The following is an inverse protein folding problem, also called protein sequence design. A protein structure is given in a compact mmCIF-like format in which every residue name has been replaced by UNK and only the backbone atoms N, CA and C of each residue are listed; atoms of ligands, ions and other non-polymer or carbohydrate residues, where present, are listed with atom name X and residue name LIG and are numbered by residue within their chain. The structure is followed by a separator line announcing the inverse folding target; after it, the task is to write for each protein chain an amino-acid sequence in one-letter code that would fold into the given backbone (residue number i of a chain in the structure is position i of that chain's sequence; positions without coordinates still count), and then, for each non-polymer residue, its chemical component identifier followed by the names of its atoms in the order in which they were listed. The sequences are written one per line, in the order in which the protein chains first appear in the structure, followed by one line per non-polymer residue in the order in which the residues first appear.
data_IF_639364407601
#
_entry.id   IF_639364407601
#
_cell.length_a   1.000
_cell.length_b   1.000
_cell.length_c   1.000
_cell.angle_alpha   90.00
_cell.angle_beta   90.00
_cell.angle_gamma   90.00
#
_symmetry.space_group_name_H-M   'P 1'
#
loop_
_entity.id
_entity.type
_entity.pdbx_description
1 polymer ?
#
# COMPACT_ATOMS: atom_id res chain seq x y z
N UNK A 1 2.74 -26.69 0.72
CA UNK A 1 2.93 -25.26 -0.26
C UNK A 1 4.29 -25.78 -1.28
N UNK A 2 4.27 -25.86 -2.08
CA UNK A 2 5.46 -26.04 -3.08
C UNK A 2 6.12 -24.92 -2.91
N UNK A 3 7.90 -24.65 -3.66
CA UNK A 3 8.43 -23.53 -3.59
C UNK A 3 8.15 -22.29 -4.18
N UNK A 4 7.30 -22.73 -5.34
CA UNK A 4 6.44 -21.38 -6.22
C UNK A 4 5.34 -20.95 -5.35
N UNK A 5 4.67 -21.53 -4.73
CA UNK A 5 4.05 -20.84 -3.45
C UNK A 5 4.36 -20.14 -2.40
N UNK A 6 5.75 -20.88 -1.85
CA UNK A 6 6.04 -20.36 -1.07
C UNK A 6 6.63 -18.68 -1.65
N UNK A 7 7.58 -18.95 -2.31
CA UNK A 7 7.72 -17.47 -3.24
C UNK A 7 6.66 -16.69 -3.54
N UNK A 8 5.78 -17.00 -4.14
CA UNK A 8 4.32 -16.01 -4.35
C UNK A 8 3.86 -15.45 -3.10
N UNK A 9 4.00 -15.87 -1.90
CA UNK A 9 3.24 -15.96 -0.89
C UNK A 9 4.19 -14.41 0.35
N UNK A 10 5.53 -14.46 0.04
CA UNK A 10 6.72 -14.06 0.47
C UNK A 10 6.58 -12.82 -0.14
N UNK A 11 6.58 -12.93 -1.98
CA UNK A 11 6.44 -11.62 -2.52
C UNK A 11 5.22 -10.89 -2.44
N UNK A 12 4.12 -11.42 -2.28
CA UNK A 12 3.04 -11.08 -2.51
C UNK A 12 2.94 -9.87 -0.60
N UNK A 13 3.35 -10.91 0.47
CA UNK A 13 3.40 -10.44 1.59
C UNK A 13 4.50 -9.26 1.91
N UNK A 14 5.70 -9.25 1.27
CA UNK A 14 6.64 -7.75 0.91
C UNK A 14 5.75 -6.93 0.60
N UNK A 15 5.25 -7.52 -0.86
CA UNK A 15 4.47 -5.99 -1.84
C UNK A 15 3.75 -5.31 -0.45
N UNK A 16 2.79 -6.25 0.02
CA UNK A 16 1.87 -5.30 0.97
C UNK A 16 2.64 -4.90 2.05
N UNK A 17 3.65 -5.57 2.82
CA UNK A 17 4.39 -4.70 3.25
C UNK A 17 5.13 -3.50 3.47
N UNK A 18 5.20 -3.45 2.23
CA UNK A 18 6.16 -1.93 1.49
C UNK A 18 4.77 -0.72 1.43
N UNK A 19 3.53 -1.33 0.82
CA UNK A 19 2.55 -0.10 0.66
C UNK A 19 2.44 0.18 2.02
N UNK A 20 1.86 -0.54 3.21
CA UNK A 20 2.02 -0.31 4.73
C UNK A 20 2.79 0.55 5.12
N UNK A 21 3.98 0.66 5.10
CA UNK A 21 5.25 0.95 5.33
C UNK A 21 4.98 2.75 4.62
N UNK A 22 4.78 2.62 3.31
CA UNK A 22 4.61 4.04 2.31
C UNK A 22 3.36 4.21 3.40
N UNK A 23 2.46 4.07 3.56
CA UNK A 23 1.50 4.69 3.96
C UNK A 23 1.47 5.31 5.42
N UNK A 24 2.24 4.35 6.22
CA UNK A 24 2.41 5.16 7.67
C UNK A 24 3.69 6.12 7.41
N UNK A 25 4.72 6.09 6.39
CA UNK A 25 5.45 6.95 6.39
C UNK A 25 4.88 8.54 6.28
N UNK A 26 3.77 8.52 5.42
CA UNK A 26 2.86 9.84 4.92
C UNK A 26 1.51 10.30 6.18
N UNK A 27 1.54 9.62 7.13
CA UNK A 27 0.95 9.94 8.32
C UNK A 27 -0.02 9.15 8.30
N UNK A 28 -0.67 7.69 7.77
CA UNK A 28 -1.56 6.81 8.37
C UNK A 28 -3.18 7.42 8.21
N UNK A 29 -3.23 8.09 6.69
CA UNK A 29 -4.24 8.91 6.58
C UNK A 29 -5.18 8.35 5.84
N UNK A 30 -6.43 8.27 6.31
CA UNK A 30 -7.54 7.49 5.79
C UNK A 30 -7.94 7.48 4.12
N UNK A 31 -7.93 8.89 3.58
CA UNK A 31 -8.03 8.99 2.60
C UNK A 31 -6.72 9.66 1.67
N UNK A 32 -6.41 9.53 0.64
CA UNK A 32 -5.44 10.02 -0.21
C UNK A 32 -5.91 11.70 -0.89
N UNK A 33 -4.48 12.58 -0.32
CA UNK A 33 -4.75 14.07 -0.22
C UNK A 33 -3.87 14.64 -1.21
N UNK A 34 -4.13 15.12 -2.74
CA UNK A 34 -3.35 15.93 -3.39
C UNK A 34 -3.08 17.29 -2.68
N UNK A 35 -3.80 17.65 -1.72
CA UNK A 35 -3.67 19.42 -1.54
C UNK A 35 -2.95 19.63 -0.31
N UNK A 36 -2.35 20.09 0.59
CA UNK A 36 -2.60 19.96 2.05
C UNK A 36 -2.41 21.52 2.46
N UNK A 37 -3.43 22.09 3.74
CA UNK A 37 -2.98 23.36 4.06
C UNK A 37 -1.88 23.17 4.79
N UNK A 38 -0.86 24.13 4.55
CA UNK A 38 0.23 24.53 4.91
C UNK A 38 0.40 25.92 5.43
N UNK A 39 0.58 26.37 6.46
CA UNK A 39 1.23 27.67 7.33
C UNK A 39 2.38 27.87 6.64
N UNK A 40 2.22 29.62 5.88
CA UNK A 40 3.28 29.94 5.40
C UNK A 40 3.70 31.33 5.97
N UNK A 41 5.33 31.24 6.71
CA UNK A 41 5.70 32.53 7.21
C UNK A 41 5.95 33.44 5.96
N UNK A 42 4.98 34.92 6.05
CA UNK A 42 6.08 36.02 4.84
C UNK A 42 6.89 36.83 5.87
N UNK A 43 8.10 37.01 5.24
CA UNK A 43 9.13 37.60 6.20
C UNK A 43 9.08 39.09 5.66
N UNK A 44 8.45 39.25 4.64
CA UNK A 44 8.07 40.98 4.58
C UNK A 44 7.15 41.76 5.16
N UNK A 45 5.80 40.82 5.66
CA UNK A 45 5.12 41.15 6.06
C UNK A 45 4.69 40.85 7.29
N UNK A 46 5.59 39.93 8.07
CA UNK A 46 5.68 39.71 9.20
C UNK A 46 3.68 38.62 9.95
N UNK A 47 3.50 38.45 9.29
CA UNK A 47 2.38 37.75 9.40
C UNK A 47 2.52 35.98 8.43
N UNK A 48 1.50 35.16 9.04
CA UNK A 48 1.22 33.59 8.57
C UNK A 48 0.20 33.60 7.82
N UNK A 49 0.33 33.01 6.72
CA UNK A 49 -1.46 33.18 5.95
C UNK A 49 -1.30 31.32 5.55
N UNK A 50 -2.45 30.97 5.24
CA UNK A 50 -2.60 29.33 4.87
C UNK A 50 -2.69 28.96 3.67
N UNK A 51 -1.95 28.66 2.79
CA UNK A 51 -1.15 28.14 1.48
C UNK A 51 -2.17 26.92 1.39
N UNK A 52 -2.76 26.41 0.47
CA UNK A 52 -2.91 25.02 -0.59
C UNK A 52 -1.71 24.89 -0.97
N UNK A 53 -0.61 23.90 -0.62
CA UNK A 53 0.65 23.65 -1.33
C UNK A 53 -0.41 22.09 -2.07
N UNK A 54 0.35 22.11 -3.41
CA UNK A 54 0.29 20.29 -3.70
C UNK A 54 0.96 19.50 -3.21
N UNK A 55 0.60 18.51 -2.23
CA UNK A 55 1.60 17.50 -1.77
C UNK A 55 0.70 15.80 -1.93
N UNK A 56 1.08 14.92 -2.53
CA UNK A 56 0.24 13.86 -2.61
C UNK A 56 0.67 12.77 -1.23
N UNK A 57 -0.26 12.64 -0.53
CA UNK A 57 -0.45 12.03 0.83
C UNK A 57 -1.24 10.59 0.44
N UNK A 58 -0.43 9.25 0.41
CA UNK A 58 -0.79 8.58 0.08
C UNK A 58 -1.96 8.00 1.37
N UNK A 59 -3.23 7.77 1.18
CA UNK A 59 -4.11 7.19 2.70
C UNK A 59 -4.01 5.99 2.53
N UNK A 60 -5.19 5.49 3.01
CA UNK A 60 -5.55 3.86 3.25
C UNK A 60 -6.30 3.17 2.28
N UNK A 61 -7.33 4.05 1.63
CA UNK A 61 -7.63 4.19 0.58
C UNK A 61 -7.10 3.57 -0.57
N UNK A 62 -5.60 4.07 -1.19
CA UNK A 62 -4.94 3.80 -1.81
C UNK A 62 -3.91 2.07 -1.21
N UNK A 63 -3.46 2.72 -0.32
CA UNK A 63 -2.44 1.58 -0.03
C UNK A 63 -3.26 -0.04 0.33
N UNK A 64 -4.41 0.08 0.68
CA UNK A 64 -5.39 -1.01 1.38
C UNK A 64 -6.20 -1.41 0.04
N UNK A 65 -6.35 -0.69 -1.26
CA UNK A 65 -6.65 -1.07 -2.42
C UNK A 65 -5.77 -1.86 -3.09
N UNK A 66 -4.38 -1.16 -3.19
CA UNK A 66 -3.33 -1.65 -3.59
C UNK A 66 -2.92 -3.00 -3.07
N UNK A 67 -3.10 -3.16 -1.63
CA UNK A 67 -2.87 -4.49 -0.94
C UNK A 67 -4.16 -5.25 -1.24
N UNK A 68 -5.74 -5.27 -1.24
CA UNK A 68 -6.25 -5.98 -1.83
C UNK A 68 -6.06 -6.68 -3.46
N UNK A 69 -5.59 -6.41 -4.20
CA UNK A 69 -5.57 -6.07 -4.95
C UNK A 69 -4.04 -7.07 -5.42
N UNK A 70 -2.74 -7.25 -4.52
CA UNK A 70 -1.95 -8.09 -4.20
C UNK A 70 -2.54 -9.16 -3.83
N UNK A 71 -3.52 -9.41 -2.46
CA UNK A 71 -4.00 -10.00 -2.04
C UNK A 71 -4.63 -10.96 -2.74
N UNK A 72 -5.38 -10.22 -3.64
CA UNK A 72 -6.10 -11.17 -4.46
C UNK A 72 -5.80 -11.73 -6.11
N UNK A 73 -4.38 -11.56 -5.93
CA UNK A 73 -2.98 -12.02 -7.21
C UNK A 73 -2.61 -12.79 -6.65
N UNK A 74 -2.32 -12.72 -5.70
CA UNK A 74 -1.41 -13.74 -4.72
C UNK A 74 -2.70 -15.27 -4.30
N UNK A 75 -3.49 -14.77 -4.27
CA UNK A 75 -4.36 -15.55 -3.99
C UNK A 75 -4.76 -16.77 -5.14
N UNK A 76 -5.12 -16.15 -6.36
CA UNK A 76 -5.23 -16.84 -8.09
C UNK A 76 -3.90 -18.10 -7.90
N UNK A 77 -2.53 -17.14 -7.69
CA UNK A 77 -0.99 -17.76 -7.95
C UNK A 77 -1.50 -18.89 -7.09
N UNK A 78 -1.36 -18.83 -5.83
CA UNK A 78 -1.35 -19.70 -4.72
C UNK A 78 -2.50 -21.16 -5.34
N UNK A 79 -3.70 -20.37 -5.92
CA UNK A 79 -4.51 -21.49 -6.45
C UNK A 79 -4.29 -22.54 -8.03
N UNK A 80 -3.77 -21.54 -8.64
CA UNK A 80 -2.89 -22.11 -9.73
C UNK A 80 -1.39 -23.06 -9.48
N UNK A 81 -0.67 -22.88 -8.53
CA UNK A 81 0.48 -23.35 -8.25
C UNK A 81 -0.05 -24.69 -7.08
N UNK A 82 -1.30 -24.85 -6.85
CA UNK A 82 -1.74 -26.04 -5.96
C UNK A 82 -1.57 -27.35 -6.99
N UNK A 83 -0.30 -27.97 -6.37
CA UNK A 83 -0.55 -29.39 -7.15
C UNK A 83 -0.77 -30.68 -6.61
N UNK A 84 -1.92 -30.70 -7.51
CA UNK A 84 -2.95 -31.73 -7.45
C UNK A 84 -1.95 -33.35 -7.57
N UNK A 85 -0.76 -33.30 -7.47
CA UNK A 85 -0.45 -34.42 -6.69
C UNK A 85 -1.06 -34.92 -5.76
N UNK A 86 -1.31 -34.44 -4.42
CA UNK A 86 -1.23 -34.67 -3.09
C UNK A 86 -2.72 -35.36 -2.83
N UNK A 87 -3.45 -34.90 -4.10
CA UNK A 87 -5.14 -35.88 -4.22
C UNK A 87 -5.19 -37.10 -4.58
N UNK A 88 -3.87 -37.74 -4.74
CA UNK A 88 -4.25 -39.19 -5.46
C UNK A 88 -3.91 -39.96 -4.64
N UNK A 89 -3.95 -39.68 -3.63
CA UNK A 89 -3.29 -40.80 -2.55
C UNK A 89 -3.93 -40.76 -1.14
N UNK A 90 -5.08 -40.72 -1.58
CA UNK A 90 -6.34 -41.62 -0.73
C UNK A 90 -6.64 -42.70 -1.18
#
# INVERSE_FOLDING_TARGET
MNNKQKTTLIIGLVLIASALVVWLAHGAEIFTKTQVLVEKYDELFGYTYEEWVDKIIIGLDYAGSFSAVVALITGILLFIFKDKKKEKQV
#
